data_IF_954524296169
#
_entry.id   IF_954524296169
#
_cell.length_a   1.000
_cell.length_b   1.000
_cell.length_c   1.000
_cell.angle_alpha   90.00
_cell.angle_beta   90.00
_cell.angle_gamma   90.00
#
_symmetry.space_group_name_H-M   'P 1'
#
loop_
_entity.id
_entity.type
_entity.pdbx_description
1 polymer ?
#
# COMPACT_ATOMS: atom_id res chain seq x y z
N UNK A 1 -6.41 12.53 29.54
CA UNK A 1 -7.42 11.67 28.71
C UNK A 1 -7.73 12.35 27.38
N UNK A 2 -6.31 12.01 26.51
CA UNK A 2 -6.64 12.97 25.02
C UNK A 2 -7.64 12.12 24.09
N UNK A 3 -8.20 12.02 23.60
CA UNK A 3 -9.46 12.16 22.91
C UNK A 3 -8.70 11.88 21.33
N UNK A 4 -7.70 10.76 21.66
CA UNK A 4 -7.15 11.00 20.02
C UNK A 4 -8.70 10.62 19.01
N UNK A 5 -9.17 11.20 18.21
CA UNK A 5 -10.34 10.53 17.45
C UNK A 5 -9.37 9.57 16.66
N UNK A 6 -10.77 8.63 16.48
CA UNK A 6 -10.31 7.47 15.78
C UNK A 6 -10.22 7.71 14.32
N UNK A 7 -10.52 8.68 14.00
CA UNK A 7 -10.43 9.33 12.50
C UNK A 7 -9.65 10.46 12.10
N UNK A 8 -8.16 10.80 13.04
CA UNK A 8 -7.53 11.78 12.93
C UNK A 8 -6.66 11.72 11.73
N UNK A 9 -6.15 10.58 11.35
CA UNK A 9 -5.01 10.24 10.58
C UNK A 9 -5.38 9.88 8.73
N UNK A 10 -6.28 10.68 7.95
CA UNK A 10 -6.47 11.04 7.36
C UNK A 10 -7.60 12.36 6.89
N UNK A 11 -7.57 13.55 6.38
CA UNK A 11 -9.02 14.89 6.57
C UNK A 11 -10.35 13.76 6.36
N UNK A 12 -11.18 14.43 6.70
CA UNK A 12 -12.26 14.13 6.26
C UNK A 12 -12.27 14.51 4.36
N UNK A 13 -13.63 13.93 3.93
CA UNK A 13 -13.58 14.61 2.17
C UNK A 13 -13.83 15.88 2.23
N UNK A 14 -14.56 16.31 3.25
CA UNK A 14 -14.89 17.89 3.28
C UNK A 14 -13.56 18.73 3.48
N UNK A 15 -13.39 18.39 4.21
CA UNK A 15 -11.23 18.97 4.33
C UNK A 15 -10.50 18.81 2.83
N UNK A 16 -10.43 17.31 2.62
CA UNK A 16 -9.95 16.87 0.85
C UNK A 16 -10.11 17.77 -0.22
N UNK A 17 -11.72 17.74 -0.06
CA UNK A 17 -11.91 18.71 -0.68
C UNK A 17 -11.26 20.40 -0.63
N UNK A 18 -11.61 21.15 0.27
CA UNK A 18 -10.99 22.21 0.47
C UNK A 18 -9.98 22.02 0.56
N UNK A 19 -9.05 20.92 0.81
CA UNK A 19 -7.40 21.26 0.02
C UNK A 19 -7.21 21.39 -1.36
N UNK A 20 -7.63 20.45 -2.35
CA UNK A 20 -7.54 20.41 -3.76
C UNK A 20 -8.71 20.15 -4.59
N UNK A 21 -10.15 20.13 -3.56
CA UNK A 21 -11.27 20.32 -4.60
C UNK A 21 -11.36 20.60 -6.22
N UNK A 22 -10.22 21.57 -6.43
CA UNK A 22 -10.61 22.34 -8.00
C UNK A 22 -9.22 22.02 -8.56
N UNK A 23 -8.70 22.24 -9.69
CA UNK A 23 -8.02 22.27 -10.38
C UNK A 23 -6.89 23.59 -9.63
N UNK A 24 -6.84 24.71 -9.10
CA UNK A 24 -6.82 25.48 -9.04
C UNK A 24 -5.91 24.84 -7.26
N UNK A 25 -6.91 24.65 -6.49
CA UNK A 25 -6.88 24.25 -5.31
C UNK A 25 -5.87 23.31 -5.08
N UNK A 26 -5.73 22.05 -6.23
CA UNK A 26 -4.76 21.44 -6.09
C UNK A 26 -3.35 21.70 -6.42
N UNK A 27 -3.01 22.99 -7.23
CA UNK A 27 -1.77 23.54 -7.83
C UNK A 27 -1.07 24.11 -6.46
N UNK A 28 -2.43 24.43 -5.35
CA UNK A 28 -1.86 25.16 -4.39
C UNK A 28 -1.48 24.83 -3.63
N UNK A 29 -2.12 23.59 -3.36
CA UNK A 29 -1.70 22.50 -2.26
C UNK A 29 -0.36 22.35 -2.42
N UNK A 30 -0.24 22.02 -3.75
CA UNK A 30 1.26 20.96 -4.13
C UNK A 30 2.47 22.41 -4.22
N UNK A 31 2.51 23.59 -4.02
CA UNK A 31 3.41 24.34 -3.91
C UNK A 31 3.25 24.59 -2.44
N UNK A 32 2.25 25.10 -1.87
CA UNK A 32 1.96 24.74 -0.13
C UNK A 32 3.03 23.98 0.60
N UNK A 33 2.71 22.83 -0.27
CA UNK A 33 3.37 21.58 0.73
C UNK A 33 4.88 21.09 -0.31
N UNK A 34 5.59 22.04 -0.33
CA UNK A 34 6.48 22.39 -1.25
C UNK A 34 6.97 20.58 -2.01
N UNK A 35 5.62 20.31 -2.60
CA UNK A 35 5.70 19.17 -3.47
C UNK A 35 6.18 19.49 -4.56
N UNK A 36 6.00 20.52 -5.41
CA UNK A 36 5.92 21.25 -6.40
C UNK A 36 7.31 22.61 -6.13
N UNK A 37 8.42 22.12 -6.95
CA UNK A 37 9.56 22.84 -6.44
C UNK A 37 8.78 24.66 -7.06
N UNK A 38 9.15 25.87 -6.07
CA UNK A 38 9.39 27.28 -6.11
C UNK A 38 10.04 27.60 -7.07
N UNK A 39 11.50 27.40 -6.95
CA UNK A 39 12.61 27.57 -7.32
C UNK A 39 13.60 26.43 -8.08
N UNK A 40 14.14 26.63 -9.53
CA UNK A 40 14.71 25.50 -9.95
C UNK A 40 15.94 26.53 -10.72
N UNK A 41 17.18 25.62 -11.05
CA UNK A 41 18.26 25.96 -11.66
C UNK A 41 18.33 25.18 -12.97
N UNK A 42 18.10 26.23 -13.93
CA UNK A 42 18.61 25.34 -15.49
C UNK A 42 19.58 24.55 -15.97
N UNK A 43 19.25 23.63 -16.29
CA UNK A 43 19.09 22.44 -16.37
C UNK A 43 20.19 22.52 -17.72
N UNK A 44 20.25 23.55 -18.20
CA UNK A 44 21.07 23.02 -19.69
C UNK A 44 22.28 24.27 -19.24
N UNK A 45 22.18 25.83 -18.55
CA UNK A 45 23.36 26.74 -18.32
C UNK A 45 23.10 27.14 -16.69
N UNK A 46 22.97 26.41 -15.77
CA UNK A 46 22.93 26.47 -14.39
C UNK A 46 22.23 28.04 -13.70
N UNK A 47 21.71 28.92 -15.12
CA UNK A 47 21.07 29.91 -14.33
C UNK A 47 19.73 30.14 -13.74
N UNK A 48 19.03 30.94 -12.76
CA UNK A 48 17.74 31.00 -12.10
C UNK A 48 17.22 30.90 -13.18
N UNK A 49 16.17 29.76 -12.89
CA UNK A 49 14.43 30.36 -13.40
C UNK A 49 13.64 30.78 -13.52
N UNK A 50 12.53 31.49 -13.75
CA UNK A 50 11.60 32.19 -13.17
C UNK A 50 10.10 31.46 -13.73
N UNK A 51 9.76 31.07 -12.42
CA UNK A 51 7.88 30.40 -12.58
C UNK A 51 6.90 31.29 -13.15
N UNK A 52 6.30 30.66 -14.15
CA UNK A 52 4.93 31.20 -14.36
C UNK A 52 4.17 30.04 -15.07
N UNK A 53 3.04 29.51 -13.54
CA UNK A 53 2.21 29.03 -13.71
C UNK A 53 3.13 27.83 -13.47
N UNK A 54 2.77 26.58 -14.18
CA UNK A 54 3.28 25.80 -13.89
C UNK A 54 4.64 25.34 -14.90
N UNK A 55 5.51 26.23 -14.69
CA UNK A 55 6.35 26.15 -16.10
C UNK A 55 7.50 27.08 -15.76
N UNK A 56 8.31 26.71 -15.51
CA UNK A 56 10.11 27.45 -15.06
C UNK A 56 10.54 27.84 -17.04
N UNK A 57 11.20 29.10 -16.55
CA UNK A 57 11.80 29.37 -17.97
C UNK A 57 12.72 30.15 -17.57
N UNK A 58 14.42 30.03 -18.25
CA UNK A 58 15.06 30.41 -18.20
C UNK A 58 15.42 31.72 -18.68
N UNK A 59 15.85 32.44 -18.12
CA UNK A 59 16.02 34.38 -18.55
C UNK A 59 17.28 34.61 -19.43
N UNK A 60 17.92 33.39 -19.59
CA UNK A 60 19.50 33.55 -20.43
C UNK A 60 18.71 33.93 -22.15
N UNK A 61 19.21 34.35 -22.65
CA UNK A 61 18.60 34.96 -23.99
C UNK A 61 18.96 33.88 -25.19
N UNK A 62 20.11 32.95 -24.61
CA UNK A 62 21.01 31.92 -25.35
C UNK A 62 20.65 31.05 -24.98
N UNK A 63 19.90 30.63 -23.83
CA UNK A 63 19.31 29.52 -23.24
C UNK A 63 17.49 29.20 -23.68
N UNK A 64 17.11 30.03 -22.89
CA UNK A 64 15.48 29.87 -23.13
C UNK A 64 14.61 28.35 -22.79
N UNK A 65 15.46 27.82 -22.39
CA UNK A 65 15.06 26.36 -22.10
C UNK A 65 14.01 26.25 -21.00
N UNK A 66 12.69 25.74 -20.97
CA UNK A 66 12.02 25.42 -20.83
C UNK A 66 11.23 23.97 -19.94
N UNK A 67 11.40 24.12 -18.65
CA UNK A 67 10.98 22.92 -17.72
C UNK A 67 9.69 22.91 -16.83
N UNK A 68 8.74 22.15 -16.77
CA UNK A 68 7.68 22.27 -15.85
C UNK A 68 8.33 21.66 -14.57
N UNK A 69 7.36 22.15 -13.84
CA UNK A 69 7.48 21.96 -11.91
C UNK A 69 6.77 20.53 -11.66
N UNK A 70 6.42 19.83 -12.82
CA UNK A 70 5.55 18.52 -13.01
C UNK A 70 7.15 17.74 -13.11
N UNK A 71 8.37 17.97 -13.66
CA UNK A 71 9.42 17.29 -13.97
C UNK A 71 10.32 16.74 -12.90
N UNK A 72 10.74 15.81 -12.21
CA UNK A 72 11.02 14.90 -11.36
C UNK A 72 10.00 14.63 -10.18
N UNK A 73 9.18 15.28 -10.50
CA UNK A 73 7.85 14.51 -9.49
C UNK A 73 7.00 13.37 -9.69
N UNK A 74 6.22 12.88 -8.82
CA UNK A 74 5.00 11.88 -8.76
C UNK A 74 4.16 12.43 -10.38
N UNK A 75 4.04 13.25 -10.45
CA UNK A 75 3.35 13.97 -11.63
C UNK A 75 3.90 14.11 -13.07
N UNK A 76 5.17 13.72 -13.00
CA UNK A 76 5.77 14.87 -14.20
C UNK A 76 5.06 14.20 -15.70
N UNK A 77 4.18 12.83 -15.73
CA UNK A 77 4.05 12.13 -17.23
C UNK A 77 2.46 12.23 -17.32
N UNK A 78 1.72 12.82 -15.64
CA UNK A 78 0.05 12.34 -15.76
C UNK A 78 -0.25 13.49 -16.39
N UNK A 79 -1.05 13.22 -17.84
CA UNK A 79 -2.14 14.17 -18.43
C UNK A 79 -3.00 14.49 -17.09
N UNK A 80 -3.84 13.61 -16.80
CA UNK A 80 -4.50 13.34 -15.32
C UNK A 80 -4.50 14.99 -14.66
N UNK A 81 -5.80 15.94 -14.61
CA UNK A 81 -5.87 17.27 -13.88
C UNK A 81 -5.84 16.76 -12.54
N UNK A 82 -4.22 17.52 -11.77
CA UNK A 82 -4.12 17.43 -10.87
C UNK A 82 -4.55 16.81 -9.32
N UNK A 83 -6.39 17.90 -9.53
CA UNK A 83 -7.12 17.82 -7.97
C UNK A 83 -7.93 16.32 -8.29
N UNK A 84 -7.65 15.78 -9.43
CA UNK A 84 -7.94 14.50 -10.05
C UNK A 84 -7.44 13.02 -9.15
N UNK A 85 -6.04 13.47 -9.50
CA UNK A 85 -4.75 12.52 -9.27
C UNK A 85 -4.41 13.07 -7.36
N UNK A 86 -4.62 13.58 -7.09
CA UNK A 86 -4.70 13.90 -5.27
C UNK A 86 -6.21 13.24 -4.88
N UNK A 87 -7.45 13.73 -5.39
CA UNK A 87 -8.65 12.99 -4.45
C UNK A 87 -8.42 11.22 -4.63
N UNK A 88 -7.82 11.30 -6.04
CA UNK A 88 -7.46 9.02 -6.10
C UNK A 88 -6.20 9.11 -5.35
N UNK A 89 -5.58 9.07 -4.79
CA UNK A 89 -4.46 9.26 -3.84
C UNK A 89 -5.15 9.13 -2.58
N UNK A 90 -5.89 10.21 -2.44
CA UNK A 90 -6.99 10.46 -1.10
C UNK A 90 -7.29 9.03 -0.76
N UNK A 91 -8.06 8.56 -1.82
CA UNK A 91 -9.13 7.37 -1.93
C UNK A 91 -8.46 6.18 -1.72
N UNK A 92 -7.27 5.82 -2.54
CA UNK A 92 -6.48 5.17 -1.79
C UNK A 92 -5.40 4.53 -0.94
N UNK A 93 -5.47 6.03 -0.41
CA UNK A 93 -4.67 5.62 0.98
C UNK A 93 -5.82 5.49 2.18
N UNK A 94 -7.20 5.78 2.38
CA UNK A 94 -8.27 5.50 2.90
C UNK A 94 -8.78 4.41 2.74
N UNK A 95 -8.18 3.37 1.57
CA UNK A 95 -8.89 1.76 1.62
C UNK A 95 -9.77 1.78 0.66
N UNK A 96 -9.74 2.72 -0.16
CA UNK A 96 -10.98 2.80 -1.19
C UNK A 96 -10.87 1.62 -1.99
N UNK A 97 -11.99 0.69 -2.33
CA UNK A 97 -11.89 -0.29 -3.58
C UNK A 97 -11.61 0.59 -4.97
N UNK A 98 -10.70 0.03 -5.92
CA UNK A 98 -10.46 0.81 -7.09
C UNK A 98 -11.56 0.74 -7.87
N UNK A 99 -12.57 -0.13 -8.08
CA UNK A 99 -13.53 -0.01 -9.17
C UNK A 99 -14.77 0.95 -8.21
N UNK A 100 -14.51 1.67 -6.72
CA UNK A 100 -15.55 2.78 -6.30
C UNK A 100 -14.49 3.79 -6.37
N UNK A 101 -13.54 4.10 -6.73
CA UNK A 101 -12.64 5.12 -7.27
C UNK A 101 -12.78 5.35 -8.19
N UNK A 102 -12.58 4.77 -8.98
CA UNK A 102 -13.58 5.19 -10.91
C UNK A 102 -14.50 5.33 -10.88
N UNK A 103 -15.62 4.75 -10.02
CA UNK A 103 -17.24 5.96 -9.99
C UNK A 103 -16.99 6.79 -9.96
N UNK A 104 -16.65 7.07 -8.62
CA UNK A 104 -16.79 8.49 -7.61
C UNK A 104 -16.09 9.60 -8.38
N UNK A 105 -14.11 9.11 -9.21
CA UNK A 105 -14.11 10.40 -9.92
C UNK A 105 -13.89 10.31 -11.23
N UNK A 106 -15.14 9.34 -11.70
CA UNK A 106 -15.35 9.05 -13.62
C UNK A 106 -14.10 8.81 -14.72
N UNK A 107 -13.20 8.43 -13.90
CA UNK A 107 -12.10 8.52 -15.06
C UNK A 107 -12.38 7.13 -15.36
N UNK A 108 -11.76 6.20 -16.49
CA UNK A 108 -11.66 5.16 -17.62
C UNK A 108 -11.07 3.96 -16.75
N UNK A 109 -11.22 2.66 -16.78
CA UNK A 109 -10.40 1.54 -16.53
C UNK A 109 -9.10 1.78 -16.83
N UNK A 110 -8.74 2.09 -17.51
CA UNK A 110 -7.41 2.16 -18.27
C UNK A 110 -6.80 3.10 -17.23
N UNK A 111 -7.27 4.32 -16.82
CA UNK A 111 -6.68 5.36 -16.39
C UNK A 111 -6.67 5.29 -14.51
N UNK A 112 -7.52 4.60 -14.54
CA UNK A 112 -7.93 4.16 -12.99
C UNK A 112 -6.13 2.87 -12.49
N UNK A 113 -6.75 1.64 -13.62
CA UNK A 113 -5.19 1.16 -13.94
C UNK A 113 -3.73 1.60 -13.59
N UNK A 114 -3.64 2.57 -14.22
CA UNK A 114 -2.44 3.25 -14.44
C UNK A 114 -1.94 4.09 -13.05
N UNK A 115 -3.37 4.63 -12.55
CA UNK A 115 -2.93 5.89 -11.21
C UNK A 115 -2.70 4.49 -10.20
N UNK A 116 -3.67 3.51 -10.04
CA UNK A 116 -3.22 2.35 -8.85
C UNK A 116 -2.37 1.85 -9.03
N UNK A 117 -1.09 1.55 -10.21
CA UNK A 117 0.27 1.31 -10.23
C UNK A 117 1.11 2.40 -9.43
N UNK A 118 1.11 3.47 -10.34
CA UNK A 118 2.13 4.40 -9.76
C UNK A 118 1.39 4.77 -8.26
N UNK A 119 0.65 5.24 -7.51
CA UNK A 119 0.21 4.87 -6.13
C UNK A 119 0.55 3.59 -5.15
N UNK A 120 0.82 2.63 -5.71
CA UNK A 120 1.66 1.32 -5.20
C UNK A 120 2.79 1.74 -5.28
N UNK A 121 3.79 2.31 -6.39
CA UNK A 121 4.61 2.57 -6.60
C UNK A 121 5.74 3.41 -5.74
N UNK A 122 4.54 4.43 -5.44
CA UNK A 122 5.17 5.27 -4.90
C UNK A 122 4.87 5.09 -3.04
N UNK A 123 4.19 4.48 -2.44
CA UNK A 123 4.30 3.78 -1.21
C UNK A 123 5.49 2.89 -1.22
N UNK A 124 5.15 2.31 -1.86
CA UNK A 124 6.30 0.87 -1.63
C UNK A 124 7.90 1.90 -2.34
N UNK A 125 8.40 2.61 -2.69
CA UNK A 125 9.71 3.28 -2.34
C UNK A 125 9.46 4.65 -1.55
N UNK A 126 8.72 4.39 -0.47
CA UNK A 126 8.04 5.40 0.54
C UNK A 126 8.75 4.40 1.68
N UNK A 127 8.40 3.06 1.63
CA UNK A 127 8.55 2.25 3.39
C UNK A 127 10.10 2.32 3.15
N UNK A 128 10.57 2.52 4.44
CA UNK A 128 12.48 2.51 4.17
C UNK A 128 12.54 1.21 4.84
N UNK A 129 13.43 0.19 4.09
CA UNK A 129 14.29 -1.01 4.49
C UNK A 129 14.55 -1.03 5.66
N UNK A 130 14.90 0.06 6.26
CA UNK A 130 14.90 -0.70 7.57
C UNK A 130 13.73 -0.58 8.73
N UNK A 131 12.42 0.28 8.78
CA UNK A 131 10.98 0.15 9.12
C UNK A 131 10.95 -1.40 8.48
N UNK A 132 11.12 -2.09 7.33
CA UNK A 132 11.26 -3.00 7.23
C UNK A 132 11.78 -3.88 6.37
N UNK A 133 12.32 -4.75 6.31
CA UNK A 133 13.53 -5.19 5.69
C UNK A 133 12.84 -6.34 4.63
N UNK A 134 12.51 -6.31 3.06
CA UNK A 134 12.06 -6.97 2.47
C UNK A 134 13.24 -7.42 0.85
N UNK A 135 13.41 -8.40 1.32
CA UNK A 135 14.85 -8.83 0.29
C UNK A 135 14.47 -9.77 -1.34
N UNK A 136 14.32 -9.30 -1.84
CA UNK A 136 13.64 -9.63 -3.06
C UNK A 136 14.85 -10.27 -3.91
N UNK A 137 14.64 -11.77 -3.79
CA UNK A 137 15.35 -12.62 -4.44
C UNK A 137 14.83 -13.95 -4.49
N UNK A 138 14.29 -13.95 -6.03
CA UNK A 138 14.06 -15.40 -7.07
C UNK A 138 12.80 -15.57 -6.89
N UNK A 139 12.40 -16.24 -8.28
CA UNK A 139 11.09 -16.76 -9.25
C UNK A 139 11.27 -17.99 -8.97
N UNK A 140 10.28 -18.57 -8.35
CA UNK A 140 8.99 -19.97 -8.64
C UNK A 140 7.45 -20.01 -8.36
N UNK A 141 7.05 -21.27 -8.99
CA UNK A 141 5.45 -21.02 -9.04
C UNK A 141 4.92 -21.04 -7.46
N UNK A 142 4.24 -20.13 -7.10
CA UNK A 142 3.12 -19.78 -5.91
C UNK A 142 4.17 -19.08 -4.85
N UNK A 143 3.60 -17.81 -4.44
CA UNK A 143 4.36 -17.22 -3.35
C UNK A 143 4.33 -17.69 -1.90
N UNK A 144 5.03 -18.01 -1.25
CA UNK A 144 5.12 -18.67 -0.03
C UNK A 144 5.50 -17.53 0.22
N UNK A 145 4.89 -16.72 1.64
CA UNK A 145 5.72 -15.52 2.49
C UNK A 145 5.92 -15.97 4.21
N UNK A 146 6.73 -15.80 4.51
CA UNK A 146 7.03 -15.90 5.65
C UNK A 146 7.27 -14.12 6.33
N UNK A 147 6.71 -14.16 7.92
CA UNK A 147 6.56 -13.14 7.97
C UNK A 147 6.19 -13.36 9.85
N UNK A 148 6.85 -12.06 10.66
CA UNK A 148 7.09 -11.82 11.64
C UNK A 148 6.29 -10.82 12.16
N UNK A 149 5.59 -10.52 13.33
CA UNK A 149 5.11 -9.52 14.42
C UNK A 149 6.06 -9.60 16.11
N UNK A 150 6.55 -8.38 16.12
CA UNK A 150 6.49 -8.45 17.25
C UNK A 150 5.73 -7.86 18.40
N UNK A 151 5.65 -8.49 19.61
CA UNK A 151 4.57 -8.43 20.17
C UNK A 151 4.80 -7.38 21.49
N UNK A 152 5.71 -6.35 21.61
CA UNK A 152 5.46 -5.72 21.89
C UNK A 152 4.57 -4.04 21.53
N UNK A 153 4.43 -3.12 21.83
CA UNK A 153 3.72 -2.00 21.72
C UNK A 153 3.71 -1.44 20.59
N UNK A 154 4.92 -1.65 19.79
CA UNK A 154 5.76 -1.19 18.53
C UNK A 154 5.38 -1.88 17.70
N UNK A 155 5.02 -2.96 17.72
CA UNK A 155 4.36 -4.07 16.33
C UNK A 155 5.09 -4.13 15.33
N UNK A 156 6.41 -3.71 14.93
CA UNK A 156 7.28 -4.02 13.95
C UNK A 156 7.20 -5.22 13.75
N UNK A 157 6.94 -5.37 11.66
CA UNK A 157 6.64 -6.59 11.52
C UNK A 157 7.75 -6.38 10.29
N UNK A 158 8.36 -8.09 9.62
CA UNK A 158 8.72 -8.24 9.01
C UNK A 158 8.07 -9.21 7.90
N UNK A 159 7.86 -9.02 6.53
CA UNK A 159 7.04 -9.87 5.78
C UNK A 159 8.18 -10.23 4.35
N UNK A 160 8.43 -11.39 3.74
CA UNK A 160 9.30 -11.69 3.34
C UNK A 160 8.89 -12.57 1.92
N UNK A 161 8.76 -12.44 0.63
CA UNK A 161 8.69 -13.45 -0.27
C UNK A 161 9.90 -14.13 -0.09
N UNK A 162 9.21 -15.83 0.12
CA UNK A 162 10.20 -17.19 -0.35
C UNK A 162 10.33 -17.75 -0.78
N UNK A 163 11.21 -18.83 -1.47
CA UNK A 163 11.22 -19.51 -2.75
C UNK A 163 10.83 -21.08 -2.02
N UNK A 164 10.97 -21.36 -0.72
CA UNK A 164 10.81 -22.97 -0.53
C UNK A 164 10.22 -22.49 0.88
N UNK A 165 9.57 -23.09 1.40
CA UNK A 165 9.12 -23.57 2.91
C UNK A 165 9.77 -24.65 3.80
N UNK A 166 11.33 -24.30 3.74
CA UNK A 166 12.47 -25.32 4.06
C UNK A 166 12.97 -24.32 5.23
N UNK A 167 13.39 -25.11 6.55
CA UNK A 167 14.27 -24.49 7.47
C UNK A 167 15.54 -24.02 6.89
N UNK A 168 16.42 -24.47 6.00
CA UNK A 168 17.27 -24.18 5.07
C UNK A 168 17.25 -22.13 4.91
N UNK A 169 16.07 -22.12 4.30
CA UNK A 169 15.49 -20.96 3.67
C UNK A 169 15.35 -20.39 4.74
N UNK A 170 14.13 -20.77 5.71
CA UNK A 170 13.29 -19.77 7.11
C UNK A 170 14.38 -19.09 7.99
N UNK A 171 15.04 -20.08 8.34
CA UNK A 171 16.10 -20.32 9.57
C UNK A 171 16.82 -18.36 9.26
N UNK A 172 17.76 -18.52 8.44
CA UNK A 172 19.01 -17.48 7.99
C UNK A 172 17.86 -16.07 8.06
N UNK A 173 16.37 -16.21 7.37
CA UNK A 173 16.19 -14.74 7.57
C UNK A 173 15.49 -14.76 8.95
N UNK A 174 14.58 -15.31 9.54
CA UNK A 174 15.15 -15.17 11.01
C UNK A 174 15.68 -14.59 11.89
N UNK A 175 17.17 -15.35 11.95
CA UNK A 175 18.23 -14.84 12.43
C UNK A 175 18.79 -13.26 12.07
N UNK A 176 18.43 -13.06 10.46
CA UNK A 176 18.46 -11.58 9.62
C UNK A 176 17.57 -10.55 10.99
N UNK A 177 16.24 -11.21 11.27
CA UNK A 177 15.50 -9.94 11.54
C UNK A 177 15.23 -10.08 13.07
N UNK A 178 15.25 -11.26 13.77
CA UNK A 178 15.13 -11.35 15.22
C UNK A 178 16.59 -10.87 15.62
N UNK A 179 16.54 -10.40 16.76
CA UNK A 179 17.87 -10.64 17.88
C UNK A 179 17.91 -11.81 18.61
N UNK A 180 18.93 -12.43 18.78
CA UNK A 180 19.28 -13.32 19.24
C UNK A 180 18.97 -13.13 20.84
N UNK A 181 18.56 -14.13 21.44
CA UNK A 181 18.17 -14.18 23.31
C UNK A 181 15.96 -13.63 23.20
N UNK A 182 15.32 -13.40 21.93
CA UNK A 182 14.39 -13.45 21.83
C UNK A 182 13.57 -14.69 21.88
N UNK A 183 12.42 -14.29 22.34
CA UNK A 183 11.28 -15.27 22.24
C UNK A 183 10.62 -15.45 21.01
N UNK A 184 10.65 -16.27 20.59
CA UNK A 184 9.47 -16.44 19.79
C UNK A 184 8.40 -17.80 19.46
N UNK A 185 7.33 -17.64 19.10
CA UNK A 185 6.26 -17.80 19.07
C UNK A 185 6.12 -18.79 17.78
N UNK A 186 5.87 -19.70 17.30
CA UNK A 186 5.27 -20.48 16.02
C UNK A 186 4.94 -21.79 16.88
N UNK A 187 3.98 -21.90 15.68
CA UNK A 187 3.67 -23.42 15.50
C UNK A 187 4.43 -24.39 16.37
N UNK A 188 4.03 -25.39 15.79
CA UNK A 188 4.65 -27.11 16.32
C UNK A 188 5.57 -27.58 14.75
N UNK A 189 5.87 -26.64 13.48
CA UNK A 189 6.09 -27.37 12.45
C UNK A 189 7.81 -27.30 12.23
N UNK A 190 7.93 -28.42 12.06
CA UNK A 190 9.32 -28.76 12.33
C UNK A 190 10.63 -28.45 11.83
N UNK A 191 10.55 -28.07 10.86
CA UNK A 191 11.65 -26.34 10.14
C UNK A 191 12.12 -25.56 11.10
N UNK A 192 10.68 -25.38 12.61
CA UNK A 192 11.73 -24.78 13.70
C UNK A 192 12.07 -25.07 15.16
N UNK A 193 12.68 -26.17 14.84
CA UNK A 193 13.06 -27.36 15.93
C UNK A 193 14.47 -26.80 15.86
N UNK A 194 15.37 -26.17 15.05
CA UNK A 194 16.35 -25.38 15.39
C UNK A 194 16.88 -24.32 15.83
N UNK A 195 15.91 -23.66 15.99
CA UNK A 195 16.19 -21.99 16.79
C UNK A 195 16.44 -22.17 17.93
N UNK A 196 16.34 -23.41 18.85
CA UNK A 196 16.31 -23.32 20.21
C UNK A 196 18.28 -23.10 19.88
N UNK A 197 19.17 -23.84 19.00
CA UNK A 197 19.90 -24.03 19.01
C UNK A 197 20.80 -22.70 18.11
N UNK A 198 20.21 -21.88 17.67
CA UNK A 198 20.70 -20.55 17.42
C UNK A 198 20.43 -19.41 18.12
N UNK A 199 20.51 -19.72 19.16
CA UNK A 199 20.08 -18.72 20.46
C UNK A 199 18.76 -17.96 21.22
N UNK A 200 17.47 -18.53 20.39
CA UNK A 200 16.58 -18.53 20.42
C UNK A 200 15.41 -19.01 21.39
N UNK A 201 14.72 -18.34 22.50
CA UNK A 201 13.43 -19.08 23.70
C UNK A 201 12.56 -19.46 22.22
N UNK A 202 12.68 -21.11 22.01
CA UNK A 202 11.26 -21.23 21.06
C UNK A 202 9.86 -21.41 21.87
N UNK A 203 9.18 -21.02 22.05
CA UNK A 203 7.84 -21.32 22.64
C UNK A 203 7.16 -22.18 21.23
N UNK A 204 5.89 -22.82 21.29
CA UNK A 204 4.96 -23.48 20.17
C UNK A 204 4.09 -23.50 20.76
N UNK A 205 3.16 -23.44 19.77
CA UNK A 205 1.69 -23.61 20.45
C UNK A 205 1.08 -24.85 19.27
N UNK A 206 0.14 -25.40 19.91
CA UNK A 206 -0.14 -27.11 19.64
C UNK A 206 -1.49 -26.71 18.73
N UNK A 207 -1.72 -26.30 17.98
CA UNK A 207 -3.20 -25.79 17.20
C UNK A 207 -4.05 -27.45 17.55
N UNK A 208 -3.53 -28.34 17.65
CA UNK A 208 -4.37 -29.36 17.62
C UNK A 208 -4.72 -29.85 18.70
N UNK A 209 -4.31 -29.16 19.72
CA UNK A 209 -4.51 -29.29 21.06
C UNK A 209 -5.56 -28.17 21.68
N UNK A 210 -4.71 -26.82 21.74
CA UNK A 210 -5.72 -25.57 22.12
C UNK A 210 -5.28 -24.76 21.13
N UNK A 211 -6.59 -23.52 21.62
CA UNK A 211 -5.94 -22.32 20.50
C UNK A 211 -4.91 -21.02 21.24
N UNK A 212 -4.69 -21.47 22.31
CA UNK A 212 -4.02 -21.10 23.51
C UNK A 212 -3.52 -22.17 24.58
N UNK A 213 -2.23 -22.14 24.59
CA UNK A 213 -1.54 -23.01 25.63
C UNK A 213 -2.60 -22.25 27.23
N UNK A 214 -2.96 -23.93 27.59
CA UNK A 214 -3.74 -22.79 28.93
C UNK A 214 -3.00 -22.52 30.22
N UNK A 215 -1.81 -23.35 29.99
CA UNK A 215 -0.95 -23.06 31.44
C UNK A 215 0.40 -21.95 30.68
N UNK A 216 0.49 -21.95 29.96
CA UNK A 216 1.36 -20.98 29.52
C UNK A 216 1.08 -19.11 28.95
N UNK A 217 -0.48 -19.71 28.18
CA UNK A 217 -0.94 -19.12 27.35
C UNK A 217 -0.67 -18.11 25.95
N UNK A 218 0.22 -19.14 25.88
CA UNK A 218 1.24 -18.70 24.88
C UNK A 218 0.28 -18.64 23.35
N UNK A 219 0.28 -18.07 22.39
CA UNK A 219 -1.00 -17.96 20.98
C UNK A 219 0.04 -17.24 20.18
N UNK A 220 -0.52 -17.62 18.69
CA UNK A 220 0.03 -16.99 17.48
C UNK A 220 -1.11 -15.97 16.86
N UNK A 221 -2.67 -15.42 17.75
CA UNK A 221 -2.82 -14.59 17.79
C UNK A 221 -2.49 -13.53 16.58
N UNK A 222 -1.85 -12.88 17.00
CA UNK A 222 -1.44 -11.56 16.69
C UNK A 222 -0.62 -11.33 14.84
N UNK A 223 -0.13 -12.71 14.84
CA UNK A 223 0.40 -12.89 13.91
C UNK A 223 -0.66 -13.55 12.20
N UNK A 224 -1.44 -14.38 12.91
CA UNK A 224 -2.71 -14.90 12.63
C UNK A 224 -3.56 -13.51 11.82
N UNK A 225 -4.07 -12.89 12.73
CA UNK A 225 -4.75 -11.55 12.45
C UNK A 225 -3.95 -10.46 10.93
N UNK A 226 -2.26 -10.24 11.27
CA UNK A 226 -1.78 -10.12 10.65
C UNK A 226 -2.10 -10.43 9.50
N UNK A 227 -1.95 -11.90 8.82
CA UNK A 227 -2.19 -12.38 7.75
C UNK A 227 -3.30 -12.36 7.28
N UNK A 228 -4.57 -12.65 7.91
CA UNK A 228 -5.99 -12.05 7.53
C UNK A 228 -6.03 -10.72 7.04
N UNK A 229 -5.23 -9.47 7.25
CA UNK A 229 -5.51 -8.42 7.10
C UNK A 229 -4.70 -7.98 5.42
N UNK A 230 -3.21 -9.33 5.29
CA UNK A 230 -2.61 -8.86 4.14
C UNK A 230 -3.54 -10.03 3.28
N UNK A 231 -4.07 -11.40 3.36
CA UNK A 231 -5.23 -11.90 2.76
C UNK A 231 -6.76 -10.77 2.05
N UNK A 232 -7.12 -10.17 3.01
CA UNK A 232 -8.18 -9.94 2.71
C UNK A 232 -7.91 -8.09 1.97
N UNK A 233 -6.17 -7.88 1.53
CA UNK A 233 -5.98 -6.77 0.72
C UNK A 233 -5.51 -7.47 -0.57
N UNK A 234 -5.24 -8.57 -0.76
CA UNK A 234 -4.82 -9.37 -1.83
C UNK A 234 -5.69 -9.51 -2.74
N UNK A 235 -6.26 -9.42 -3.74
CA UNK A 235 -7.01 -9.85 -4.76
C UNK A 235 -6.63 -11.59 -5.28
N UNK A 236 -7.31 -12.48 -5.26
CA UNK A 236 -6.76 -13.77 -5.34
C UNK A 236 -6.07 -13.76 -6.71
N UNK A 237 -6.36 -13.46 -7.65
CA UNK A 237 -5.64 -13.24 -8.78
C UNK A 237 -3.77 -12.69 -8.76
N UNK A 238 -4.01 -11.90 -7.87
CA UNK A 238 -2.97 -11.40 -7.76
C UNK A 238 -2.09 -11.74 -6.27
N UNK A 239 -2.53 -12.73 -6.07
CA UNK A 239 -1.44 -13.99 -5.18
C UNK A 239 -0.50 -14.33 -5.84
N UNK A 240 0.78 -14.05 -7.09
CA UNK A 240 1.21 -14.98 -7.65
C UNK A 240 2.35 -13.38 -7.15
N UNK A 241 3.70 -14.46 -7.78
CA UNK A 241 4.93 -13.84 -7.47
C UNK A 241 5.48 -12.54 -8.27
N UNK A 242 4.71 -12.45 -9.47
CA UNK A 242 5.23 -11.13 -10.18
C UNK A 242 4.65 -9.71 -9.43
N UNK A 243 3.33 -10.00 -8.66
CA UNK A 243 2.36 -8.65 -8.30
C UNK A 243 2.40 -8.46 -6.58
N UNK A 244 2.59 -9.52 -5.94
CA UNK A 244 2.08 -9.80 -4.57
C UNK A 244 3.24 -8.72 -3.35
N UNK A 245 4.38 -8.46 -3.93
CA UNK A 245 5.57 -7.57 -3.61
C UNK A 245 4.99 -6.17 -3.40
N UNK A 246 4.19 -5.72 -4.44
CA UNK A 246 3.59 -4.25 -4.55
C UNK A 246 2.39 -4.59 -3.38
N UNK A 247 1.82 -5.50 -3.02
CA UNK A 247 0.94 -5.40 -2.38
C UNK A 247 1.30 -5.65 -1.07
N UNK A 248 2.49 -6.12 -0.61
CA UNK A 248 2.74 -6.49 0.62
C UNK A 248 3.59 -5.18 0.92
N UNK A 249 4.10 -4.61 0.03
CA UNK A 249 4.51 -2.84 0.22
C UNK A 249 3.34 -2.25 0.77
N UNK A 250 2.34 -2.19 -0.19
CA UNK A 250 1.42 -1.24 0.25
C UNK A 250 0.67 -1.92 2.13
N UNK A 251 0.42 -2.56 2.34
CA UNK A 251 -0.02 -3.35 3.55
C UNK A 251 0.90 -2.68 4.78
N UNK A 252 2.25 -2.75 4.37
CA UNK A 252 3.07 -2.11 5.46
C UNK A 252 3.06 -1.28 5.69
N UNK A 253 3.16 -0.01 4.92
CA UNK A 253 2.90 1.34 4.80
C UNK A 253 1.98 2.30 5.16
N UNK A 254 0.72 1.20 5.07
CA UNK A 254 -0.77 1.40 5.81
C UNK A 254 -0.11 0.89 7.28
N UNK A 255 -0.08 0.31 7.65
CA UNK A 255 0.72 0.09 9.40
C UNK A 255 1.73 0.68 9.89
N UNK A 256 3.09 0.61 9.38
CA UNK A 256 3.92 1.63 9.97
C UNK A 256 3.37 3.55 10.07
N UNK A 257 2.09 4.17 9.11
CA UNK A 257 2.12 5.22 9.04
C UNK A 257 0.49 5.14 9.67
N UNK A 258 0.10 3.85 10.20
CA UNK A 258 -1.06 4.53 11.23
C UNK A 258 -1.21 5.47 11.80
N UNK A 259 -2.19 6.41 11.76
CA UNK A 259 -2.00 8.16 12.63
C UNK A 259 -1.54 8.85 12.06
N UNK A 260 -0.81 8.70 10.82
CA UNK A 260 -0.28 9.59 9.90
C UNK A 260 -0.13 9.66 8.59
N UNK A 261 -1.25 8.69 8.21
CA UNK A 261 -1.69 8.61 6.66
C UNK A 261 -0.77 9.34 6.03
N UNK A 262 -1.92 10.46 6.01
CA UNK A 262 -1.71 11.55 4.72
C UNK A 262 -1.06 12.37 4.92
N UNK A 263 -0.19 12.49 6.20
CA UNK A 263 0.87 13.21 6.27
C UNK A 263 2.20 12.56 6.14
N UNK A 264 2.05 11.03 5.71
CA UNK A 264 3.11 10.02 5.04
C UNK A 264 2.98 10.07 3.88
N UNK A 265 1.97 10.51 3.43
CA UNK A 265 1.10 10.41 1.71
C UNK A 265 2.46 11.74 1.04
N UNK A 266 1.89 13.14 1.75
CA UNK A 266 2.19 13.88 1.44
C UNK A 266 3.87 14.06 1.37
N UNK A 267 4.71 12.96 2.44
CA UNK A 267 6.26 13.36 2.33
C UNK A 267 6.24 12.51 1.79
N UNK A 268 5.50 11.48 0.68
CA UNK A 268 6.18 10.67 -0.19
C UNK A 268 5.92 11.05 -1.46
N UNK A 269 5.13 12.17 -1.81
CA UNK A 269 4.90 12.96 -2.46
C UNK A 269 6.11 13.86 -2.79
N UNK A 270 6.73 14.62 -1.60
CA UNK A 270 7.79 15.69 -1.79
C UNK A 270 8.92 15.03 -1.66
N UNK A 271 9.35 13.55 -1.17
CA UNK A 271 10.64 13.50 -1.28
C UNK A 271 11.12 12.14 -1.91
N UNK A 272 10.74 11.26 -2.63
CA UNK A 272 10.68 10.44 -3.66
C UNK A 272 10.68 11.13 -4.79
N UNK A 273 12.33 10.40 -4.94
CA UNK A 273 12.38 10.82 -6.83
C UNK A 273 11.89 10.39 -7.57
N UNK A 274 11.03 10.88 -8.20
CA UNK A 274 10.05 9.50 -9.55
C UNK A 274 11.01 9.63 -10.33
N UNK A 275 11.61 8.50 -10.92
CA UNK A 275 12.55 7.94 -11.68
C UNK A 275 11.58 7.30 -12.70
N UNK A 276 11.00 7.68 -14.09
CA UNK A 276 10.38 7.06 -14.77
C UNK A 276 10.77 5.57 -15.06
N UNK A 277 10.82 3.97 -14.61
CA UNK A 277 11.12 2.86 -15.03
C UNK A 277 10.62 2.00 -15.73
N UNK A 278 9.87 2.72 -16.96
CA UNK A 278 9.16 1.98 -17.88
C UNK A 278 9.41 3.62 -19.08
N UNK A 279 10.55 2.65 -19.83
CA UNK A 279 10.43 3.42 -21.20
C UNK A 279 9.59 3.03 -22.48
N UNK A 280 8.49 2.12 -21.79
CA UNK A 280 7.32 1.72 -22.81
C UNK A 280 6.41 1.81 -21.89
N UNK A 281 5.97 2.37 -21.05
CA UNK A 281 4.34 3.10 -20.53
C UNK A 281 4.15 4.10 -21.73
N UNK A 282 3.30 3.55 -22.55
CA UNK A 282 2.49 4.49 -22.99
C UNK A 282 2.21 6.23 -22.34
N UNK A 283 2.25 7.16 -22.89
CA UNK A 283 1.51 8.38 -22.21
C UNK A 283 0.11 8.13 -22.20
N UNK A 284 -0.25 8.45 -20.73
CA UNK A 284 -1.87 7.96 -21.00
C UNK A 284 -2.32 8.85 -21.99
N UNK A 285 -3.58 8.80 -22.82
CA UNK A 285 -3.95 8.82 -23.89
C UNK A 285 -4.28 10.33 -23.98
N UNK A 286 -4.53 10.73 -24.79
CA UNK A 286 -5.40 12.27 -24.95
C UNK A 286 -6.62 12.32 -25.20
N UNK A 287 -7.46 10.95 -25.08
CA UNK A 287 -8.58 11.24 -25.51
C UNK A 287 -9.82 10.94 -24.29
N UNK A 288 -9.02 11.16 -23.00
CA UNK A 288 -10.12 11.15 -21.43
C UNK A 288 -10.37 12.24 -21.18
N UNK A 289 -11.23 13.05 -22.02
CA UNK A 289 -12.25 14.31 -21.89
C UNK A 289 -12.80 13.49 -20.34
N UNK A 290 -12.78 14.68 -19.39
CA UNK A 290 -13.44 14.43 -18.16
C UNK A 290 -14.89 14.40 -18.97
N UNK A 291 -15.58 13.64 -18.28
CA UNK A 291 -17.30 13.49 -18.92
C UNK A 291 -17.63 14.61 -18.29
N UNK A 292 -18.06 15.33 -19.03
CA UNK A 292 -19.26 16.77 -18.74
C UNK A 292 -19.98 16.30 -17.62
N UNK A 293 -20.21 16.58 -16.47
CA UNK A 293 -21.50 16.51 -15.96
C UNK A 293 -22.24 17.46 -16.58
N UNK A 294 -23.34 16.86 -17.65
CA UNK A 294 -23.94 17.59 -17.59
C UNK A 294 -25.20 17.61 -16.67
N UNK A 295 -25.92 18.89 -16.47
CA UNK A 295 -26.75 19.11 -15.03
C UNK A 295 -27.89 17.72 -14.57
N UNK A 296 -27.34 17.21 -13.77
CA UNK A 296 -28.12 16.18 -13.06
C UNK A 296 -30.04 16.86 -13.20
N UNK A 297 -30.55 15.41 -13.34
CA UNK A 297 -32.05 16.24 -13.21
C UNK A 297 -32.25 16.45 -11.70
N UNK A 298 -32.73 17.61 -11.21
CA UNK A 298 -33.27 18.05 -9.88
C UNK A 298 -33.66 17.06 -8.68
N UNK A 299 -33.53 17.25 -7.63
CA UNK A 299 -34.15 16.36 -6.80
C UNK A 299 -35.36 16.07 -6.63
N UNK A 300 -35.40 14.64 -6.91
CA UNK A 300 -36.43 13.67 -6.47
C UNK A 300 -36.73 13.26 -4.70
N UNK A 301 -37.30 13.69 -4.42
CA UNK A 301 -37.74 13.57 -3.07
C UNK A 301 -38.57 12.87 -2.96
N UNK A 302 -37.82 11.38 -1.90
CA UNK A 302 -38.83 10.42 -2.12
C UNK A 302 -38.22 9.80 -0.32
N UNK A 303 -39.72 10.30 0.41
CA UNK A 303 -39.58 9.95 1.69
C UNK A 303 -39.32 7.97 2.04
N UNK A 304 -38.51 7.47 2.62
CA UNK A 304 -37.98 6.58 3.20
C UNK A 304 -37.97 6.02 4.74
N UNK A 305 -39.10 5.90 5.38
CA UNK A 305 -39.37 5.48 6.47
C UNK A 305 -38.50 4.48 6.76
N UNK A 306 -38.11 4.34 8.36
CA UNK A 306 -37.08 2.87 8.49
C UNK A 306 -37.66 1.68 9.17
N UNK A 307 -37.39 0.28 8.74
CA UNK A 307 -37.63 -0.63 9.47
C UNK A 307 -36.27 -1.11 9.46
N UNK A 308 -36.21 -1.50 11.09
CA UNK A 308 -34.88 -2.57 11.05
C UNK A 308 -35.09 -4.10 11.25
N UNK A 309 -33.97 -5.12 10.84
CA UNK A 309 -33.70 -6.16 11.58
C UNK A 309 -32.62 -6.32 11.54
N UNK A 310 -31.59 -6.39 12.76
CA UNK A 310 -30.33 -7.53 12.94
C UNK A 310 -31.04 -9.06 13.32
N UNK A 311 -30.36 -9.76 11.95
CA UNK A 311 -30.25 -11.13 12.26
C UNK A 311 -28.69 -11.47 12.39
N UNK A 312 -27.58 -11.67 13.34
CA UNK A 312 -26.46 -12.50 12.91
C UNK A 312 -26.56 -14.01 13.43
N UNK A 313 -26.37 -14.60 12.04
CA UNK A 313 -25.89 -16.19 12.30
C UNK A 313 -24.55 -16.34 12.12
N UNK A 314 -24.13 -17.48 12.99
CA UNK A 314 -22.70 -17.84 12.78
C UNK A 314 -22.16 -18.72 12.20
N UNK A 315 -21.09 -18.62 11.62
CA UNK A 315 -20.04 -19.76 10.63
C UNK A 315 -18.71 -19.77 11.77
N UNK A 316 -18.62 -21.15 11.46
CA UNK A 316 -16.87 -21.59 12.52
C UNK A 316 -16.41 -21.45 11.23
N UNK A 317 -14.66 -21.71 12.57
CA UNK A 317 -13.15 -22.05 12.17
C UNK A 317 -13.18 -22.82 10.60
N UNK A 318 -12.05 -23.01 9.69
CA UNK A 318 -11.11 -23.85 9.62
C UNK A 318 -9.95 -23.17 8.80
N UNK A 319 -8.94 -23.49 8.36
CA UNK A 319 -7.64 -23.04 7.74
C UNK A 319 -7.58 -24.28 6.75
N UNK A 320 -6.97 -23.75 5.37
CA UNK A 320 -6.67 -24.74 4.49
C UNK A 320 -6.28 -24.20 3.35
N UNK A 321 -5.00 -24.60 2.33
CA UNK A 321 -4.40 -24.14 1.41
C UNK A 321 -4.43 -23.70 0.21
N UNK A 322 -3.58 -23.13 -0.45
CA UNK A 322 -3.88 -22.63 -1.88
C UNK A 322 -3.55 -23.67 -2.99
N UNK A 323 -4.95 -24.24 -3.19
CA UNK A 323 -4.69 -25.15 -4.30
C UNK A 323 -6.57 -25.88 -4.25
N UNK A 324 -6.57 -25.54 -5.76
CA UNK A 324 -7.91 -26.36 -6.43
C UNK A 324 -7.65 -27.60 -6.28
N UNK A 325 -9.25 -28.54 -6.43
CA UNK A 325 -9.06 -30.23 -6.29
C UNK A 325 -8.55 -31.24 -7.37
N UNK A 326 -7.92 -31.94 -6.91
CA UNK A 326 -7.44 -32.89 -7.74
C UNK A 326 -8.13 -34.01 -7.53
N UNK A 327 -8.67 -34.49 -8.66
CA UNK A 327 -9.69 -35.74 -8.78
C UNK A 327 -9.33 -36.94 -7.97
N UNK A 328 -10.05 -38.04 -7.33
CA UNK A 328 -9.87 -38.75 -6.23
C UNK A 328 -9.57 -40.30 -7.83
N UNK A 329 -8.75 -40.72 -7.30
CA UNK A 329 -8.52 -41.93 -7.77
C UNK A 329 -8.07 -42.80 -6.95
N UNK A 330 -8.89 -43.41 -7.08
CA UNK A 330 -9.05 -44.70 -6.09
C UNK A 330 -7.68 -45.92 -6.30
N UNK A 331 -7.10 -46.57 -5.70
CA UNK A 331 -6.06 -47.86 -6.09
C UNK A 331 -5.98 -48.67 -4.43
N UNK A 332 -6.24 -50.22 -5.17
CA UNK A 332 -6.53 -51.25 -3.99
C UNK A 332 -4.70 -51.44 -4.36
N UNK A 333 -4.60 -52.04 -3.31
CA UNK A 333 -4.68 -53.58 -2.50
C UNK A 333 -4.42 -53.32 -0.75
#
# INVERSE_FOLDING_TARGET
>A
MDSTTRFSDIPSMFEAFNMFGTPELAEKFLFDNEIFPSFKNCPKCGNSMSLNGQSFRCGKKTCRAKVTVRDGTFFSKMKVPLNVVLFYLYYFISGTRQNQIEMYLKISSATNAALHKYSRQLIADAVNESDVKIDNRHRVEGAWVLGGVELTSERKLFVRVVESRDAETLLPIIQQHVLPGSIIRTDCWRGYARLGRLGYIHEKVNHSLHFRDPVTGVHTNTIEGTWLGIKLGIPLRCRNREVIDDYLWGFIWHRINKGRRFEALIWALKNIQWRDLDPNAEPMDETFGLLAIEDGPGPIVEDLEADGQHHLDNIEQSSSPLASPVTKKTRKE
#
